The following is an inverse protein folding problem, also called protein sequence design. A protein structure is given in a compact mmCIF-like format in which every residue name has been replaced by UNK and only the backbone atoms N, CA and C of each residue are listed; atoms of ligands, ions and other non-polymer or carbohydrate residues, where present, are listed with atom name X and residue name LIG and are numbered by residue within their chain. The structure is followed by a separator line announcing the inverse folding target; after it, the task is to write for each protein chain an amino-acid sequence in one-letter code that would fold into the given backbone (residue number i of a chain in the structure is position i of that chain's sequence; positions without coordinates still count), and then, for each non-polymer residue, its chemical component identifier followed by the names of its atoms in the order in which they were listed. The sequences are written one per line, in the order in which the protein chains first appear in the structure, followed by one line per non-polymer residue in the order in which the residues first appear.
data_IF_040113393701
#
_entry.id   IF_040113393701
#
_cell.length_a   1.000
_cell.length_b   1.000
_cell.length_c   1.000
_cell.angle_alpha   90.00
_cell.angle_beta   90.00
_cell.angle_gamma   90.00
#
_symmetry.space_group_name_H-M   'P 1'
#
loop_
_entity.id
_entity.type
_entity.pdbx_description
1 polymer ?
#
# COMPACT_ATOMS: atom_id res chain seq x y z
N UNK A 1 7.43 -4.66 11.26
CA UNK A 1 7.18 -5.62 10.34
C UNK A 1 8.91 -6.34 9.85
N UNK A 2 10.01 -5.29 9.98
CA UNK A 2 11.33 -6.01 10.03
C UNK A 2 11.50 -7.12 11.18
N UNK A 3 10.78 -7.33 12.34
CA UNK A 3 10.75 -8.08 13.83
C UNK A 3 10.17 -9.16 13.21
N UNK A 4 9.49 -9.10 11.86
CA UNK A 4 8.95 -10.52 11.55
C UNK A 4 9.69 -11.13 10.49
N UNK A 5 10.43 -10.26 9.51
CA UNK A 5 11.30 -11.00 8.68
C UNK A 5 12.58 -9.63 8.25
N UNK A 6 13.53 -10.37 8.84
CA UNK A 6 15.01 -9.42 8.84
C UNK A 6 15.11 -9.14 6.94
N UNK A 7 14.76 -10.05 5.92
CA UNK A 7 14.77 -9.86 4.55
C UNK A 7 14.00 -8.84 4.47
N UNK A 8 12.92 -8.58 4.96
CA UNK A 8 11.79 -7.74 4.37
C UNK A 8 12.55 -6.44 4.15
N UNK A 9 12.25 -5.57 2.63
CA UNK A 9 12.81 -4.83 2.24
C UNK A 9 14.44 -4.69 2.46
N UNK A 10 14.92 -5.55 2.44
CA UNK A 10 16.42 -5.62 2.28
C UNK A 10 17.30 -5.71 1.31
N UNK A 11 16.15 -5.50 -0.23
CA UNK A 11 16.34 -5.03 -1.64
C UNK A 11 16.37 -3.86 -1.93
N UNK A 12 16.31 -2.88 -0.73
CA UNK A 12 16.01 -1.18 -1.16
C UNK A 12 17.62 -0.73 -1.01
N UNK A 13 17.61 0.50 -2.13
CA UNK A 13 18.74 1.20 -1.62
C UNK A 13 19.24 2.00 -0.46
N UNK A 14 20.62 1.71 0.43
CA UNK A 14 20.82 1.87 1.53
C UNK A 14 21.52 3.52 0.72
N UNK A 15 21.00 4.69 1.62
CA UNK A 15 21.55 6.11 1.28
C UNK A 15 22.70 6.53 2.14
N UNK A 16 22.94 5.76 3.15
CA UNK A 16 23.75 6.57 4.01
C UNK A 16 24.88 6.47 4.29
N UNK A 17 25.82 6.10 2.48
CA UNK A 17 27.03 6.39 2.27
C UNK A 17 26.90 7.41 1.02
N UNK A 18 25.97 8.16 1.10
CA UNK A 18 25.36 9.29 -0.06
C UNK A 18 25.34 10.93 0.94
N UNK A 19 25.57 12.05 0.44
CA UNK A 19 25.48 13.16 0.74
C UNK A 19 24.29 14.13 0.98
N UNK A 20 23.29 14.32 1.89
CA UNK A 20 21.70 14.33 1.90
C UNK A 20 20.72 14.81 0.41
N UNK A 21 21.76 15.46 -0.13
CA UNK A 21 21.66 16.53 -1.15
C UNK A 21 21.82 15.56 -2.35
N UNK A 22 22.22 14.89 -2.14
CA UNK A 22 22.53 13.47 -3.29
C UNK A 22 21.48 12.45 -3.54
N UNK A 23 20.51 12.47 -2.38
CA UNK A 23 19.28 11.33 -1.92
C UNK A 23 18.00 11.84 -2.13
N UNK A 24 16.89 11.24 -2.56
CA UNK A 24 15.67 11.41 -2.77
C UNK A 24 15.27 12.20 -1.51
N UNK A 25 15.67 12.31 -0.46
CA UNK A 25 15.29 12.94 0.81
C UNK A 25 16.11 14.55 0.75
N UNK A 26 16.95 15.09 0.20
CA UNK A 26 17.59 16.33 -0.03
C UNK A 26 16.47 17.28 -0.47
N UNK A 27 15.50 17.22 -1.10
CA UNK A 27 14.15 18.01 -1.18
C UNK A 27 13.03 18.22 -0.35
N UNK A 28 13.58 16.98 1.24
CA UNK A 28 12.45 17.06 2.12
C UNK A 28 12.05 18.63 2.68
N UNK A 29 13.55 19.63 2.83
CA UNK A 29 12.91 20.54 3.50
C UNK A 29 12.79 21.63 2.92
N UNK A 30 12.20 21.87 1.72
CA UNK A 30 11.98 22.69 0.61
C UNK A 30 10.36 21.96 0.44
N UNK A 31 10.32 21.11 0.29
CA UNK A 31 9.04 20.32 0.24
C UNK A 31 7.97 20.41 1.48
N UNK A 32 8.79 20.52 2.83
CA UNK A 32 7.88 20.65 4.39
C UNK A 32 7.39 22.49 4.05
N UNK A 33 8.30 23.31 3.58
CA UNK A 33 8.23 24.59 3.07
C UNK A 33 6.98 25.03 3.02
N UNK A 34 7.03 23.99 1.66
CA UNK A 34 6.44 24.40 0.42
C UNK A 34 4.72 24.00 1.03
N UNK A 35 4.31 22.91 1.84
CA UNK A 35 3.58 22.35 2.48
C UNK A 35 2.90 23.16 3.39
N UNK A 36 3.45 23.71 4.16
CA UNK A 36 3.20 24.72 5.00
C UNK A 36 2.93 25.90 4.95
N UNK A 37 3.38 26.41 3.51
CA UNK A 37 3.15 27.88 3.28
C UNK A 37 1.82 27.50 2.56
N UNK A 38 1.13 26.24 1.84
CA UNK A 38 -0.06 26.22 1.59
C UNK A 38 -1.14 25.82 2.70
N UNK A 39 -0.70 25.53 4.16
CA UNK A 39 -1.38 25.11 5.01
C UNK A 39 -1.76 23.73 4.55
N UNK A 40 -0.96 22.79 3.86
CA UNK A 40 -1.35 21.52 3.93
C UNK A 40 -0.91 20.66 4.65
N UNK A 41 -1.70 20.08 5.65
CA UNK A 41 -1.42 19.29 6.74
C UNK A 41 -0.76 17.95 6.43
N UNK A 42 0.49 17.99 7.31
CA UNK A 42 1.20 17.09 7.01
C UNK A 42 1.72 16.43 8.28
N UNK A 43 1.80 14.94 8.45
CA UNK A 43 2.19 14.14 9.80
C UNK A 43 3.39 13.65 9.34
N UNK A 44 3.75 12.96 11.01
CA UNK A 44 5.05 12.27 10.44
C UNK A 44 4.71 11.29 12.00
N UNK A 45 5.02 9.92 12.02
CA UNK A 45 5.12 9.48 13.46
C UNK A 45 6.27 8.24 12.94
N UNK A 46 6.72 7.95 14.32
CA UNK A 46 7.74 6.83 14.71
C UNK A 46 6.78 5.51 14.77
N UNK A 47 5.41 5.59 15.29
CA UNK A 47 5.23 4.71 15.99
C UNK A 47 4.61 3.37 15.12
N UNK A 48 4.02 3.88 14.17
CA UNK A 48 3.75 2.77 12.64
C UNK A 48 4.41 3.15 11.49
N UNK A 49 4.29 2.10 10.44
CA UNK A 49 4.81 2.97 9.00
C UNK A 49 3.63 3.44 8.65
N UNK A 50 3.88 4.58 7.47
CA UNK A 50 3.17 5.68 6.75
C UNK A 50 1.73 4.88 6.21
N UNK A 51 1.86 3.66 5.78
CA UNK A 51 0.96 3.08 4.97
C UNK A 51 0.11 2.65 6.12
N UNK A 52 0.42 2.34 7.07
CA UNK A 52 -0.61 2.16 8.03
C UNK A 52 -1.15 2.59 8.76
N UNK A 53 -1.28 4.25 8.81
CA UNK A 53 -1.40 5.48 9.21
C UNK A 53 -2.56 5.88 8.09
N UNK A 54 -2.22 5.42 6.51
CA UNK A 54 -2.87 6.07 5.51
C UNK A 54 -4.26 5.20 5.89
N UNK A 55 -3.98 3.65 6.63
CA UNK A 55 -4.76 2.85 6.01
C UNK A 55 -6.05 3.01 6.99
N UNK A 56 -5.26 3.90 8.19
CA UNK A 56 -6.42 3.66 9.19
C UNK A 56 -7.25 5.48 9.00
N UNK A 57 -6.46 6.18 8.45
CA UNK A 57 -7.34 7.23 7.86
C UNK A 57 -8.47 6.82 6.75
N UNK A 58 -8.13 6.39 5.63
CA UNK A 58 -8.97 5.93 4.76
C UNK A 58 -9.71 5.65 5.58
N UNK A 59 -9.48 4.27 6.14
CA UNK A 59 -11.07 3.32 6.56
C UNK A 59 -11.70 4.27 7.61
N UNK A 60 -11.23 4.87 8.43
CA UNK A 60 -11.94 5.77 9.20
C UNK A 60 -13.23 7.03 8.78
N UNK A 61 -12.22 7.61 7.37
CA UNK A 61 -12.79 8.72 7.07
C UNK A 61 -13.55 7.77 5.68
N UNK A 62 -13.46 6.62 5.32
CA UNK A 62 -14.39 6.18 4.31
C UNK A 62 -15.44 5.48 4.74
N UNK A 63 -15.97 5.08 6.24
CA UNK A 63 -17.35 5.21 6.52
C UNK A 63 -18.13 6.33 6.47
N UNK A 64 -17.61 7.84 6.26
CA UNK A 64 -18.47 9.35 6.22
C UNK A 64 -18.28 9.86 4.92
N UNK A 65 -17.28 9.35 4.19
CA UNK A 65 -16.67 10.69 3.11
C UNK A 65 -16.43 9.97 2.18
N UNK A 66 -16.02 10.02 0.79
CA UNK A 66 -14.98 10.12 -0.42
C UNK A 66 -13.63 10.11 0.08
N UNK A 67 -12.91 9.12 -0.45
CA UNK A 67 -11.06 9.48 -0.15
C UNK A 67 -10.53 8.88 -1.24
N UNK A 68 -9.58 9.93 -1.67
CA UNK A 68 -8.41 9.44 -2.50
C UNK A 68 -7.27 9.23 -2.22
N UNK A 69 -6.89 8.05 -2.26
CA UNK A 69 -5.28 7.93 -2.02
C UNK A 69 -4.65 8.36 -2.85
N UNK A 70 -3.49 9.59 -3.14
CA UNK A 70 -2.67 9.49 -3.99
C UNK A 70 -1.84 9.00 -3.99
N UNK A 71 -1.35 7.99 -4.87
CA UNK A 71 -0.36 6.90 -4.43
C UNK A 71 -0.01 5.51 -5.47
N UNK A 72 1.34 5.41 -5.92
CA UNK A 72 1.73 4.38 -6.66
C UNK A 72 1.91 3.23 -5.87
N UNK A 73 1.96 3.22 -4.68
CA UNK A 73 1.65 1.64 -3.77
C UNK A 73 0.86 1.04 -4.65
N UNK A 74 0.81 -0.43 -4.74
CA UNK A 74 -0.27 -1.17 -5.03
C UNK A 74 -1.14 -1.53 -3.87
N UNK A 75 -0.51 -1.51 -2.61
CA UNK A 75 -0.27 -2.04 -1.09
C UNK A 75 -1.73 -1.64 -0.87
N UNK A 76 -1.91 -0.11 -1.07
CA UNK A 76 -3.43 0.42 -0.92
C UNK A 76 -4.57 0.17 -1.92
N UNK A 77 -4.51 -1.02 -2.43
CA UNK A 77 -5.46 -2.10 -3.28
C UNK A 77 -6.32 -2.71 -2.08
N UNK A 78 -5.50 -2.85 -0.53
CA UNK A 78 -6.45 -3.45 0.33
C UNK A 78 -7.30 -2.36 0.48
N UNK A 79 -7.53 -1.24 0.67
CA UNK A 79 -8.76 -0.30 0.64
C UNK A 79 -9.77 0.61 -0.14
N UNK A 80 -9.75 -0.35 -0.99
CA UNK A 80 -10.61 -0.03 -1.72
C UNK A 80 -11.53 -0.42 -1.56
N UNK A 81 -12.73 0.82 -1.63
CA UNK A 81 -14.34 0.43 -1.38
C UNK A 81 -15.31 1.19 -2.03
N UNK A 82 -16.64 1.28 -1.81
CA UNK A 82 -17.52 1.81 -2.56
C UNK A 82 -17.21 3.54 -2.03
N UNK A 83 -16.43 4.38 -1.14
CA UNK A 83 -15.95 5.53 -0.90
C UNK A 83 -14.46 5.65 -0.86
N UNK A 84 -13.59 4.47 -0.87
CA UNK A 84 -11.73 4.62 -0.87
C UNK A 84 -11.69 4.36 -2.74
N UNK A 85 -11.17 5.19 -3.37
CA UNK A 85 -10.75 4.94 -4.06
C UNK A 85 -8.76 5.46 -4.33
N UNK A 86 -8.12 4.77 -4.87
CA UNK A 86 -6.72 5.13 -5.40
C UNK A 86 -6.31 5.82 -6.98
N UNK A 87 -5.35 6.97 -6.31
CA UNK A 87 -5.36 7.80 -7.50
C UNK A 87 -3.53 7.45 -7.95
N UNK A 88 -3.46 7.04 -9.39
CA UNK A 88 -2.29 7.24 -9.67
C UNK A 88 -1.74 8.28 -10.53
N UNK A 89 -1.47 9.36 -10.34
CA UNK A 89 -1.38 10.61 -10.96
C UNK A 89 -0.42 10.38 -12.04
N UNK A 90 -0.72 11.18 -12.89
CA UNK A 90 0.45 10.83 -14.50
C UNK A 90 0.11 12.00 -15.24
N UNK A 91 -0.32 13.34 -14.84
CA UNK A 91 -1.45 14.16 -15.74
C UNK A 91 -2.13 13.71 -15.97
N UNK A 92 -2.55 13.81 -17.59
CA UNK A 92 -3.55 13.72 -18.50
C UNK A 92 -4.04 12.06 -18.51
N UNK A 93 -3.01 11.27 -17.97
CA UNK A 93 -2.82 10.10 -17.88
C UNK A 93 -3.09 9.42 -16.38
N UNK A 94 -3.78 10.31 -15.61
CA UNK A 94 -3.71 9.89 -14.23
C UNK A 94 -5.29 8.56 -14.37
N UNK A 95 -5.01 7.10 -13.18
CA UNK A 95 -5.79 6.19 -13.64
C UNK A 95 -6.48 6.27 -12.15
N UNK A 96 -8.10 6.30 -12.06
CA UNK A 96 -8.63 6.08 -10.52
C UNK A 96 -8.92 4.95 -10.48
N UNK A 97 -8.48 4.01 -9.34
CA UNK A 97 -8.29 2.56 -9.41
C UNK A 97 -9.56 2.80 -8.07
N UNK A 98 -10.86 1.69 -8.05
CA UNK A 98 -12.12 1.84 -7.95
C UNK A 98 -12.25 0.20 -7.65
N UNK A 99 -12.77 -0.30 -7.15
CA UNK A 99 -13.20 -1.58 -6.84
C UNK A 99 -13.16 -2.61 -7.69
N UNK A 100 -14.33 -1.77 -8.99
CA UNK A 100 -14.53 -2.50 -10.44
C UNK A 100 -13.51 -2.56 -11.32
N UNK A 101 -12.74 -1.72 -11.17
CA UNK A 101 -11.18 -1.65 -12.11
C UNK A 101 -10.51 -2.54 -11.11
N UNK A 102 -9.78 -3.09 -10.10
CA UNK A 102 -9.76 -3.74 -9.45
C UNK A 102 -10.23 -5.42 -9.96
N UNK A 103 -11.06 -5.60 -9.73
CA UNK A 103 -11.96 -6.82 -10.23
C UNK A 103 -11.59 -7.43 -11.20
N UNK A 104 -11.83 -6.58 -12.22
CA UNK A 104 -11.66 -6.64 -13.93
C UNK A 104 -10.22 -7.19 -14.34
N UNK A 105 -8.93 -6.09 -13.71
CA UNK A 105 -7.38 -6.85 -13.76
C UNK A 105 -7.47 -7.62 -12.51
N UNK A 106 -7.60 -7.64 -11.56
CA UNK A 106 -7.19 -9.13 -10.66
C UNK A 106 -8.45 -10.04 -10.66
N UNK A 107 -9.25 -10.06 -10.68
CA UNK A 107 -10.49 -11.35 -10.30
C UNK A 107 -10.81 -11.66 -9.11
N UNK A 108 -10.14 -10.69 -8.04
CA UNK A 108 -10.54 -11.26 -6.43
C UNK A 108 -11.40 -9.86 -6.17
N UNK A 109 -11.73 -9.54 -4.89
CA UNK A 109 -11.75 -8.80 -4.51
C UNK A 109 -10.90 -7.88 -3.62
N UNK A 110 -11.00 -6.23 -3.53
CA UNK A 110 -9.83 -5.90 -3.02
C UNK A 110 -9.13 -6.37 -1.35
N UNK A 111 -10.23 -6.83 -0.68
CA UNK A 111 -9.87 -7.34 0.41
C UNK A 111 -8.97 -8.77 0.28
N UNK A 112 -8.73 -9.10 -0.61
CA UNK A 112 -8.18 -10.42 -1.10
C UNK A 112 -6.67 -10.14 -1.38
N UNK A 113 -7.03 -8.78 -1.49
CA UNK A 113 -4.94 -8.36 -2.71
C UNK A 113 -3.77 -8.75 -1.64
N UNK A 114 -4.16 -8.36 -0.30
CA UNK A 114 -3.05 -9.07 0.79
C UNK A 114 -2.63 -10.67 0.85
N UNK A 115 -3.86 -11.50 0.59
CA UNK A 115 -3.62 -12.91 0.55
C UNK A 115 -3.27 -13.08 -0.76
N UNK A 116 -3.63 -12.77 -1.69
CA UNK A 116 -2.81 -12.52 -3.26
C UNK A 116 -1.71 -12.27 -3.15
N UNK A 117 -1.31 -11.10 -2.94
CA UNK A 117 0.16 -11.02 -2.73
C UNK A 117 0.99 -12.02 -1.84
N UNK A 118 0.48 -12.53 -0.75
CA UNK A 118 1.19 -13.43 0.17
C UNK A 118 1.38 -14.78 -1.02
N UNK A 119 0.33 -15.32 -1.86
CA UNK A 119 0.51 -16.23 -2.88
C UNK A 119 1.46 -16.22 -3.83
N UNK A 120 1.73 -15.02 -4.39
CA UNK A 120 2.34 -14.45 -5.43
C UNK A 120 3.65 -14.13 -5.08
N UNK A 121 3.84 -13.31 -3.61
CA UNK A 121 5.04 -13.17 -3.55
C UNK A 121 4.86 -11.19 -4.29
N UNK A 122 6.37 -10.81 -3.68
CA UNK A 122 6.04 -9.47 -4.10
C UNK A 122 7.85 -9.35 -3.77
N UNK A 123 7.84 -8.99 -5.12
CA UNK A 123 9.69 -8.30 -5.42
C UNK A 123 10.00 -7.38 -4.97
N UNK A 124 9.33 -6.08 -4.99
CA UNK A 124 9.68 -4.80 -4.33
C UNK A 124 10.14 -4.79 -2.84
N UNK A 125 8.95 -5.82 -2.16
CA UNK A 125 9.60 -6.01 -0.86
C UNK A 125 10.63 -6.80 -0.83
N UNK A 126 10.99 -7.81 -1.77
CA UNK A 126 11.76 -8.62 -1.20
C UNK A 126 10.95 -10.23 -0.50
N UNK A 127 9.34 -9.98 -0.82
CA UNK A 127 8.71 -11.20 -0.52
C UNK A 127 8.55 -12.30 -1.49
N UNK A 128 8.99 -13.71 -0.81
CA UNK A 128 8.91 -15.10 -1.68
C UNK A 128 7.56 -15.49 -1.49
N UNK A 129 6.77 -15.55 -2.36
CA UNK A 129 4.82 -16.48 -2.70
C UNK A 129 5.54 -17.78 -2.50
N UNK A 130 4.15 -18.80 -2.76
CA UNK A 130 4.46 -20.10 -3.15
C UNK A 130 5.02 -20.69 -4.61
N UNK A 131 5.86 -21.73 -4.51
CA UNK A 131 6.34 -21.98 -5.96
C UNK A 131 4.90 -22.24 -6.75
N UNK A 132 4.73 -21.89 -8.36
CA UNK A 132 4.26 -22.50 -9.29
C UNK A 132 3.28 -21.38 -9.30
N UNK A 133 2.93 -20.83 -8.27
CA UNK A 133 1.71 -19.86 -7.56
C UNK A 133 1.78 -18.42 -8.16
N UNK A 134 1.63 -18.48 -9.48
CA UNK A 134 1.29 -16.91 -10.21
C UNK A 134 -0.26 -16.63 -10.09
N UNK A 135 0.09 -14.99 -10.82
CA UNK A 135 -1.67 -14.02 -10.98
C UNK A 135 -2.64 -15.17 -10.80
N UNK A 136 -2.81 -15.71 -11.74
CA UNK A 136 -4.17 -16.86 -12.23
C UNK A 136 -4.28 -17.99 -11.76
N UNK A 137 -3.16 -18.06 -11.27
CA UNK A 137 -3.50 -19.58 -10.19
C UNK A 137 -4.22 -19.13 -8.74
N UNK A 138 -3.40 -17.74 -8.13
CA UNK A 138 -3.50 -17.13 -6.63
C UNK A 138 -5.34 -16.52 -6.73
N UNK A 139 -5.33 -15.76 -8.20
CA UNK A 139 -6.78 -15.82 -8.06
C UNK A 139 -7.92 -16.72 -7.67
N UNK A 140 -8.22 -17.85 -8.76
CA UNK A 140 -8.21 -18.92 -9.11
C UNK A 140 -8.33 -19.61 -7.42
N UNK A 141 -7.24 -19.81 -6.60
CA UNK A 141 -7.59 -19.94 -5.70
C UNK A 141 -8.43 -19.01 -4.16
N UNK A 142 -8.13 -17.75 -4.29
CA UNK A 142 -8.65 -17.25 -3.42
C UNK A 142 -10.29 -17.37 -4.27
N UNK A 143 -10.74 -16.92 -4.59
CA UNK A 143 -11.72 -17.15 -5.71
C UNK A 143 -12.42 -18.35 -4.48
N UNK A 144 -11.97 -19.59 -5.02
CA UNK A 144 -12.47 -21.14 -4.70
C UNK A 144 -12.53 -20.92 -3.07
N UNK A 145 -11.51 -20.09 -2.39
CA UNK A 145 -11.35 -20.53 -0.77
C UNK A 145 -11.94 -19.16 0.06
N UNK A 146 -12.06 -18.17 -0.53
CA UNK A 146 -12.16 -17.09 0.06
C UNK A 146 -11.11 -15.99 0.52
N UNK A 147 -10.77 -16.70 1.68
CA UNK A 147 -9.50 -16.35 1.96
C UNK A 147 -7.88 -17.24 2.35
N UNK A 148 -6.72 -17.07 2.64
CA UNK A 148 -5.81 -17.73 2.86
C UNK A 148 -5.83 -18.49 3.67
N UNK A 149 -6.17 -18.37 4.74
CA UNK A 149 -6.79 -19.22 5.72
C UNK A 149 -7.51 -20.65 5.40
N UNK A 150 -8.58 -20.06 5.10
CA UNK A 150 -9.28 -21.24 4.31
C UNK A 150 -8.57 -21.87 3.17
N UNK A 151 -8.03 -21.11 2.53
CA UNK A 151 -7.23 -22.21 1.33
C UNK A 151 -6.01 -23.28 2.11
N UNK A 152 -5.39 -22.30 2.99
CA UNK A 152 -4.54 -23.48 3.71
C UNK A 152 -5.24 -24.53 4.96
N UNK A 153 -6.22 -24.36 5.55
CA UNK A 153 -7.16 -25.29 5.89
C UNK A 153 -7.46 -26.55 4.62
N UNK A 154 -8.04 -26.30 3.51
CA UNK A 154 -8.53 -27.15 2.57
C UNK A 154 -7.36 -27.21 1.60
N UNK A 155 -6.28 -26.91 1.91
CA UNK A 155 -4.99 -27.24 0.82
C UNK A 155 -5.23 -28.76 0.51
N UNK A 156 -5.22 -29.64 1.30
CA UNK A 156 -5.70 -31.01 0.58
C UNK A 156 -6.26 -31.75 -0.19
N UNK A 157 -7.41 -30.88 -0.60
CA UNK A 157 -8.58 -30.60 -1.24
C UNK A 157 -8.00 -30.43 -2.82
N UNK A 158 -7.01 -29.84 -2.83
CA UNK A 158 -6.60 -29.43 -4.00
C UNK A 158 -6.34 -30.52 -4.94
N UNK A 159 -6.41 -30.47 -6.05
CA UNK A 159 -6.62 -31.77 -7.05
C UNK A 159 -5.17 -32.30 -7.54
N UNK A 160 -4.58 -31.10 -7.98
CA UNK A 160 -3.08 -31.04 -8.51
C UNK A 160 -1.61 -31.10 -7.44
N UNK A 161 -1.34 -32.67 -7.42
CA UNK A 161 -0.48 -32.73 -6.64
C UNK A 161 0.69 -31.30 -6.24
N UNK A 162 1.56 -31.31 -6.98
CA UNK A 162 2.28 -30.31 -7.30
C UNK A 162 2.18 -28.79 -6.52
N UNK A 163 1.18 -28.34 -7.04
CA UNK A 163 0.23 -27.21 -6.52
C UNK A 163 0.02 -27.27 -4.92
N UNK A 164 -0.65 -28.44 -4.48
CA UNK A 164 -0.72 -28.53 -3.31
C UNK A 164 0.24 -28.58 -2.58
N UNK A 165 1.53 -29.58 -2.94
CA UNK A 165 2.54 -29.71 -1.96
C UNK A 165 3.24 -28.43 -2.12
N UNK A 166 2.88 -27.94 -3.09
CA UNK A 166 3.98 -26.18 -2.82
C UNK A 166 3.18 -25.14 -1.67
N UNK A 167 1.51 -25.65 -1.77
CA UNK A 167 0.83 -24.63 -0.91
C UNK A 167 1.09 -25.14 0.71
N UNK A 168 0.90 -26.48 1.02
CA UNK A 168 1.19 -27.13 2.27
C UNK A 168 2.78 -26.65 2.69
N UNK A 169 4.00 -26.71 1.70
CA UNK A 169 5.17 -26.52 2.40
C UNK A 169 5.34 -25.22 2.29
N UNK A 170 4.65 -24.41 1.64
CA UNK A 170 4.58 -22.61 2.03
C UNK A 170 3.81 -22.47 3.17
N UNK A 171 3.30 -22.64 4.15
CA UNK A 171 2.13 -22.26 4.82
C UNK A 171 2.77 -21.41 5.49
N UNK A 172 3.59 -21.82 6.55
CA UNK A 172 4.19 -20.96 7.38
C UNK A 172 4.40 -19.70 6.92
N UNK A 173 5.36 -19.40 5.66
CA UNK A 173 5.91 -18.65 4.99
C UNK A 173 4.40 -17.71 4.52
N UNK A 174 3.75 -18.20 4.01
CA UNK A 174 2.05 -17.61 3.50
C UNK A 174 2.16 -16.95 4.61
N UNK A 175 1.30 -17.00 5.62
CA UNK A 175 1.04 -16.87 6.74
C UNK A 175 2.03 -15.14 7.08
N UNK A 176 3.21 -15.14 7.54
CA UNK A 176 4.10 -14.34 7.83
C UNK A 176 4.11 -13.65 6.33
N UNK A 177 3.95 -14.09 5.21
CA UNK A 177 3.79 -12.79 3.91
C UNK A 177 2.78 -11.70 4.20
N UNK A 178 1.21 -12.71 4.78
CA UNK A 178 0.17 -12.01 4.72
C UNK A 178 0.03 -11.01 5.96
N UNK A 179 0.61 -11.27 6.89
CA UNK A 179 1.30 -10.25 8.58
C UNK A 179 2.31 -9.15 7.68
N UNK A 180 3.21 -9.21 6.87
CA UNK A 180 4.09 -8.22 6.23
C UNK A 180 3.25 -7.18 5.47
N UNK A 181 2.49 -7.53 4.49
CA UNK A 181 1.55 -7.29 3.49
C UNK A 181 0.50 -6.52 4.10
N UNK A 182 -0.18 -7.08 5.20
CA UNK A 182 -1.35 -6.57 5.47
C UNK A 182 -0.85 -5.07 6.09
N UNK A 183 -2.01 -4.18 5.88
CA UNK A 183 -2.22 -2.87 6.24
C UNK A 183 -2.66 -2.90 7.22
N UNK A 184 -1.91 -2.51 8.43
CA UNK A 184 -2.95 -1.89 9.63
C UNK A 184 -3.87 -1.31 9.89
N UNK A 185 -5.22 -1.35 10.11
CA UNK A 185 -5.90 -0.04 10.33
C UNK A 185 -6.72 0.39 11.45
N UNK A 186 -6.00 0.00 12.58
CA UNK A 186 -6.58 0.46 13.92
C UNK A 186 -4.85 1.23 14.61
N UNK A 187 -4.32 1.99 14.29
CA UNK A 187 -3.48 2.54 14.59
C UNK A 187 -4.08 3.79 14.74
N UNK A 188 -3.69 4.56 15.86
CA UNK A 188 -4.31 5.80 16.70
C UNK A 188 -3.53 6.88 15.16
N UNK A 189 -4.87 7.79 15.43
CA UNK A 189 -4.77 8.79 14.34
C UNK A 189 -3.99 10.24 14.99
N UNK A 190 -3.24 11.12 14.49
CA UNK A 190 -2.57 12.03 15.32
C UNK A 190 -3.65 13.56 15.20
N UNK A 191 -4.10 13.51 14.27
CA UNK A 191 -5.19 14.34 13.93
C UNK A 191 -6.63 14.08 13.66
N UNK A 192 -7.85 14.27 14.28
CA UNK A 192 -9.03 14.57 13.50
C UNK A 192 -9.38 14.85 12.18
N UNK A 193 -10.43 14.02 10.68
CA UNK A 193 -10.45 14.88 10.18
C UNK A 193 -11.05 16.04 9.70
N UNK A 194 -11.29 16.84 10.54
CA UNK A 194 -11.70 17.87 10.67
C UNK A 194 -10.95 19.09 11.22
N UNK A 195 -9.88 18.35 11.53
CA UNK A 195 -8.72 19.64 11.74
C UNK A 195 -7.74 19.62 10.60
N UNK A 196 -7.90 18.84 9.38
CA UNK A 196 -7.24 18.75 8.16
C UNK A 196 -8.16 19.51 7.23
N UNK A 197 -8.25 20.31 7.91
CA UNK A 197 -9.21 21.05 6.41
C UNK A 197 -8.09 21.73 5.62
N UNK A 198 -8.36 22.08 4.38
CA UNK A 198 -7.51 22.36 3.20
C UNK A 198 -8.41 23.24 2.28
N UNK A 199 -7.82 24.84 2.09
CA UNK A 199 -8.32 25.69 0.98
C UNK A 199 -7.14 26.13 0.47
N UNK A 200 -7.86 25.74 -1.40
CA UNK A 200 -6.65 25.99 -2.05
C UNK A 200 -6.23 27.36 -2.02
N UNK A 201 -4.70 27.92 -2.14
CA UNK A 201 -4.33 28.99 -2.32
C UNK A 201 -4.46 29.57 -3.92
N UNK A 202 -5.37 30.77 -4.46
CA UNK A 202 -5.44 31.82 -5.39
C UNK A 202 -3.76 32.07 -6.19
N UNK A 203 -2.78 31.83 -5.15
CA UNK A 203 -1.44 32.14 -5.97
C UNK A 203 -1.23 30.48 -6.93
N UNK A 204 -0.97 30.98 -8.25
CA UNK A 204 0.37 29.76 -8.75
C UNK A 204 1.16 28.94 -8.15
N UNK A 205 1.71 27.74 -8.69
CA UNK A 205 2.64 27.01 -7.58
C UNK A 205 4.36 27.81 -8.37
N UNK A 206 4.07 28.53 -8.85
CA UNK A 206 5.66 29.06 -10.09
C UNK A 206 5.57 30.43 -8.95
N UNK A 207 4.45 31.29 -8.61
CA UNK A 207 5.04 32.32 -7.63
C UNK A 207 4.98 31.94 -6.08
N UNK A 208 4.41 31.13 -5.73
CA UNK A 208 4.46 30.27 -4.14
C UNK A 208 6.12 29.70 -4.16
N UNK A 209 7.08 29.22 -5.34
CA UNK A 209 8.08 28.77 -5.60
C UNK A 209 9.35 29.56 -5.47
N UNK A 210 9.07 30.82 -6.36
CA UNK A 210 9.49 31.99 -6.11
C UNK A 210 9.94 32.74 -4.88
N UNK A 211 8.43 32.99 -3.84
CA UNK A 211 8.52 33.24 -2.80
C UNK A 211 8.77 32.70 -1.84
N UNK A 212 9.59 31.01 -2.10
CA UNK A 212 10.06 30.39 -0.73
C UNK A 212 11.22 30.64 -1.32
N UNK A 213 11.82 31.11 -2.83
CA UNK A 213 13.79 31.08 -2.49
C UNK A 213 13.71 29.48 -3.24
N UNK A 214 12.94 28.52 -3.50
CA UNK A 214 13.54 27.26 -4.13
C UNK A 214 13.37 27.29 -5.87
N UNK A 215 12.86 28.34 -6.92
CA UNK A 215 13.37 28.71 -8.12
C UNK A 215 13.66 30.14 -8.16
#
# INVERSE_FOLDING_TARGET
RKALDEAYKANRPEFSHMEEQETPFGQLTDLNRVLEYLGIPRMETTDCETDDLIAAYARRMGEKMYVDILSYDSDFFQLLSNRVSQLRYRGKLTVCWDPNTFREKFGIEPEQYADFKSLTGDASDNIRGAERVGPKTAAKLLRQHGTLEALLTGAEEISQPALRESILSSRERLLRNRALIRLEGTVPLPFMPEEMTFVLPEESSGSILRRLEIL
#
